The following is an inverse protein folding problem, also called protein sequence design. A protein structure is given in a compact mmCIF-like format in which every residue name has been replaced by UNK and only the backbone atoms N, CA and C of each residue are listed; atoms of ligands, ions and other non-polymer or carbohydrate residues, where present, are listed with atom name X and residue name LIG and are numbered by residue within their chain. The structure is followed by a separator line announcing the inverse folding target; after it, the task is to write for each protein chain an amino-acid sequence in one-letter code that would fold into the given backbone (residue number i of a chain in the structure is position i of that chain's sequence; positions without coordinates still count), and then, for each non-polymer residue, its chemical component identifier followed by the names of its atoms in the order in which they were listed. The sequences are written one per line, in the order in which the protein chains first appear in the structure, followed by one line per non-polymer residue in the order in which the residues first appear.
data_IF_258635601550
#
_entry.id   IF_258635601550
#
_cell.length_a   1.000
_cell.length_b   1.000
_cell.length_c   1.000
_cell.angle_alpha   90.00
_cell.angle_beta   90.00
_cell.angle_gamma   90.00
#
_symmetry.space_group_name_H-M   'P 1'
#
loop_
_entity.id
_entity.type
_entity.pdbx_description
1 polymer ?
#
# COMPACT_ATOMS: atom_id res chain seq x y z
N UNK A 1 18.92 -79.71 -3.24
CA UNK A 1 19.12 -78.52 -2.21
C UNK A 1 18.81 -77.50 -3.10
N UNK A 2 17.28 -76.74 -3.03
CA UNK A 2 17.48 -75.58 -4.20
C UNK A 2 17.77 -73.97 -3.33
N UNK A 3 18.82 -73.34 -3.53
CA UNK A 3 19.06 -71.74 -2.58
C UNK A 3 18.87 -71.12 -3.25
N UNK A 4 17.31 -70.41 -2.42
CA UNK A 4 16.85 -69.49 -3.04
C UNK A 4 17.47 -67.80 -2.87
N UNK A 5 17.80 -67.33 -3.58
CA UNK A 5 18.77 -66.04 -3.58
C UNK A 5 17.52 -64.78 -3.37
N UNK A 6 17.27 -64.67 -2.20
CA UNK A 6 16.44 -63.08 -2.28
C UNK A 6 17.00 -61.74 -2.13
N UNK A 7 16.87 -61.37 -3.15
CA UNK A 7 17.47 -59.80 -3.65
C UNK A 7 16.60 -59.24 -2.71
N UNK A 8 16.94 -57.83 -1.83
CA UNK A 8 16.47 -57.24 -0.96
C UNK A 8 17.00 -55.76 -1.71
N UNK A 9 15.83 -55.35 -2.59
CA UNK A 9 15.78 -53.89 -3.27
C UNK A 9 16.22 -52.68 -2.20
N UNK A 10 16.97 -52.19 -2.05
CA UNK A 10 17.20 -51.15 -1.16
C UNK A 10 16.29 -49.92 -2.19
N UNK A 11 15.05 -49.41 -1.69
CA UNK A 11 14.38 -47.94 -2.17
C UNK A 11 15.13 -46.88 -1.66
N UNK A 12 16.04 -46.23 -2.22
CA UNK A 12 16.70 -44.94 -1.68
C UNK A 12 15.78 -43.69 -1.96
N UNK A 13 14.59 -43.39 -1.06
CA UNK A 13 13.80 -42.61 -1.05
C UNK A 13 14.78 -40.51 -0.43
N UNK A 14 15.10 -40.21 -2.11
CA UNK A 14 15.71 -38.93 -1.96
C UNK A 14 14.73 -38.04 -1.77
N UNK A 15 14.47 -37.34 -0.45
CA UNK A 15 13.53 -36.11 -0.03
C UNK A 15 14.46 -34.97 -1.31
N UNK A 16 14.07 -35.03 -2.07
CA UNK A 16 14.12 -33.03 -2.87
C UNK A 16 13.82 -32.19 -2.03
N UNK A 17 14.84 -31.04 -0.95
CA UNK A 17 14.35 -30.08 -0.76
C UNK A 17 13.96 -29.41 -1.27
N UNK A 18 13.10 -28.27 -1.97
CA UNK A 18 12.68 -27.68 -2.41
C UNK A 18 13.28 -26.38 -2.03
N UNK A 19 13.36 -25.16 -3.31
CA UNK A 19 13.92 -24.28 -2.77
C UNK A 19 13.29 -23.41 -1.91
N UNK A 20 13.25 -23.08 -0.74
CA UNK A 20 12.24 -21.58 -0.16
C UNK A 20 12.33 -20.63 -1.11
N UNK A 21 11.48 -20.25 -1.63
CA UNK A 21 11.44 -19.21 -2.29
C UNK A 21 11.74 -18.03 -1.48
N UNK A 22 12.50 -17.21 -1.24
CA UNK A 22 12.59 -15.76 -0.63
C UNK A 22 11.74 -14.69 -1.03
N UNK A 23 10.96 -14.35 0.06
CA UNK A 23 10.17 -13.34 0.01
C UNK A 23 11.03 -11.67 -0.84
N UNK A 24 10.15 -11.43 -1.55
CA UNK A 24 10.88 -9.87 -2.23
C UNK A 24 10.71 -9.15 -1.06
N UNK A 25 12.03 -8.46 -1.26
CA UNK A 25 12.35 -7.53 0.17
C UNK A 25 11.06 -6.39 -0.17
N UNK A 26 10.58 -5.82 1.20
CA UNK A 26 9.90 -4.64 0.62
C UNK A 26 11.09 -3.18 0.32
N UNK A 27 9.67 -2.77 -1.01
CA UNK A 27 10.86 -1.59 -1.69
C UNK A 27 10.50 -0.53 -0.55
N UNK A 28 12.02 -0.20 -0.80
CA UNK A 28 12.58 1.22 -0.69
C UNK A 28 12.06 2.41 -0.60
N UNK A 29 12.21 3.84 0.33
CA UNK A 29 11.60 5.00 -0.19
C UNK A 29 12.72 5.53 -1.52
N UNK A 30 12.47 6.57 -1.99
CA UNK A 30 11.17 7.58 -1.69
C UNK A 30 9.76 7.00 -2.37
N UNK A 31 8.76 7.09 -1.85
CA UNK A 31 7.99 6.12 -1.60
C UNK A 31 6.55 7.23 -2.66
N UNK A 32 6.66 8.82 -2.26
CA UNK A 32 6.18 9.70 -2.59
C UNK A 32 6.93 10.41 -3.98
N UNK A 33 6.45 10.68 -5.20
CA UNK A 33 7.13 10.94 -6.22
C UNK A 33 6.80 12.61 -5.94
N UNK A 34 5.77 13.16 -6.08
CA UNK A 34 5.12 14.64 -5.37
C UNK A 34 4.18 14.86 -5.15
N UNK A 35 3.77 16.10 -4.50
CA UNK A 35 2.64 16.48 -4.39
C UNK A 35 1.98 18.06 -5.13
N UNK A 36 0.75 18.04 -4.85
CA UNK A 36 0.60 19.43 -5.59
C UNK A 36 -0.99 19.75 -5.67
N UNK A 37 -0.94 20.96 -4.39
CA UNK A 37 -2.31 21.69 -4.08
C UNK A 37 -3.37 21.73 -5.30
N UNK A 38 -4.46 21.56 -5.58
CA UNK A 38 -5.28 21.69 -6.40
C UNK A 38 -6.65 22.45 -5.53
N UNK A 39 -7.37 23.35 -6.51
CA UNK A 39 -8.68 24.37 -6.09
C UNK A 39 -9.46 24.51 -6.32
N UNK A 40 -10.23 23.93 -5.74
CA UNK A 40 -11.84 24.42 -7.11
C UNK A 40 -12.76 25.91 -5.92
N UNK A 41 -13.06 26.42 -6.55
CA UNK A 41 -13.83 28.05 -5.76
C UNK A 41 -12.76 27.62 -4.14
N UNK A 42 -13.61 27.51 -3.33
CA UNK A 42 -12.98 27.04 -1.79
C UNK A 42 -12.65 26.20 -1.42
N UNK A 43 -12.79 25.52 -1.47
CA UNK A 43 -11.97 23.58 -1.59
C UNK A 43 -10.81 23.37 -2.12
N UNK A 44 -10.15 22.76 -1.59
CA UNK A 44 -8.52 22.41 -1.43
C UNK A 44 -8.13 20.93 -2.02
N UNK A 45 -7.57 20.48 -2.26
CA UNK A 45 -7.23 18.90 -2.89
C UNK A 45 -5.68 18.83 -2.80
N UNK A 46 -5.26 17.88 -1.97
CA UNK A 46 -3.45 17.86 -2.32
C UNK A 46 -3.74 16.27 -2.96
N UNK A 47 -3.21 16.64 -4.20
CA UNK A 47 -2.95 15.37 -4.94
C UNK A 47 -1.32 14.84 -4.64
N UNK A 48 -1.45 13.60 -4.22
CA UNK A 48 -0.41 12.81 -3.62
C UNK A 48 -0.08 11.83 -4.74
N UNK A 49 1.02 11.91 -5.66
CA UNK A 49 1.32 10.72 -6.35
C UNK A 49 2.66 10.32 -6.08
N UNK A 50 2.36 8.56 -6.04
CA UNK A 50 3.01 7.48 -5.10
C UNK A 50 4.39 7.14 -6.53
N UNK A 51 5.23 6.79 -6.08
CA UNK A 51 6.51 6.07 -6.78
C UNK A 51 5.89 5.11 -6.85
N UNK A 52 6.77 4.09 -8.23
CA UNK A 52 6.41 2.77 -8.06
C UNK A 52 6.75 1.73 -7.36
N UNK A 53 8.08 2.95 -5.96
CA UNK A 53 8.10 1.89 -4.75
C UNK A 53 7.16 2.14 -3.78
N UNK A 54 6.42 2.95 -3.82
CA UNK A 54 5.39 3.68 -2.89
C UNK A 54 3.93 2.19 -3.28
N UNK A 55 4.10 2.37 -4.01
CA UNK A 55 2.62 1.63 -5.03
C UNK A 55 2.80 -0.22 -4.67
N UNK A 56 4.04 -0.20 -4.44
CA UNK A 56 4.52 -1.84 -3.94
C UNK A 56 4.32 -1.65 -2.79
N UNK A 57 5.25 -0.79 -1.90
CA UNK A 57 5.40 -0.92 -0.37
C UNK A 57 3.68 -0.89 -0.06
N UNK A 58 2.91 -0.11 -0.47
CA UNK A 58 1.55 0.00 0.18
C UNK A 58 0.49 -1.36 0.04
N UNK A 59 0.90 -2.37 -1.12
CA UNK A 59 0.49 -3.58 -1.42
C UNK A 59 1.01 -4.59 -0.28
N UNK A 60 1.99 -3.91 0.82
CA UNK A 60 2.39 -5.24 1.62
C UNK A 60 1.77 -4.44 3.02
N UNK A 61 1.26 -5.78 4.13
CA UNK A 61 0.81 -4.79 5.18
C UNK A 61 2.59 -4.69 6.10
N UNK A 62 2.60 -3.04 6.15
CA UNK A 62 3.62 -2.51 7.05
C UNK A 62 3.21 -1.29 7.39
N UNK A 63 3.42 -1.28 8.52
CA UNK A 63 2.78 0.10 9.04
C UNK A 63 4.13 1.15 8.89
N UNK A 64 5.26 0.65 9.53
CA UNK A 64 6.67 1.39 9.33
C UNK A 64 6.59 2.04 7.56
N UNK A 65 6.57 1.64 6.25
CA UNK A 65 6.46 2.37 5.55
C UNK A 65 5.29 3.32 5.23
N UNK A 66 3.82 2.90 5.62
CA UNK A 66 2.95 4.05 5.56
C UNK A 66 3.42 5.61 6.36
N UNK A 67 4.37 5.35 7.73
CA UNK A 67 4.52 6.31 8.32
C UNK A 67 5.71 6.77 7.34
N UNK A 68 6.26 6.07 7.24
CA UNK A 68 7.76 7.29 5.91
C UNK A 68 7.18 7.78 4.74
N UNK A 69 6.18 7.19 4.22
CA UNK A 69 5.40 7.85 3.22
C UNK A 69 4.80 8.95 3.38
N UNK A 70 4.00 8.88 4.50
CA UNK A 70 2.96 10.28 5.30
C UNK A 70 4.76 11.35 6.00
N UNK A 71 5.34 11.00 5.96
CA UNK A 71 6.53 11.75 6.60
C UNK A 71 7.32 12.41 5.30
N UNK A 72 7.32 11.43 4.12
CA UNK A 72 7.97 12.24 2.99
C UNK A 72 6.47 13.55 2.44
N UNK A 73 5.47 12.95 2.55
CA UNK A 73 4.41 14.24 2.00
C UNK A 73 4.50 15.24 2.92
N UNK A 74 4.43 15.33 4.60
CA UNK A 74 5.03 16.48 5.30
C UNK A 74 6.17 17.38 5.10
N UNK A 75 6.94 16.37 4.47
CA UNK A 75 8.36 17.09 4.01
C UNK A 75 8.11 17.72 2.47
N UNK A 76 7.38 17.32 1.86
CA UNK A 76 6.94 18.31 0.44
C UNK A 76 5.81 19.17 0.81
N UNK A 77 5.21 18.91 1.57
CA UNK A 77 3.92 20.04 1.75
C UNK A 77 3.60 19.97 3.55
N UNK A 78 3.92 20.73 4.04
CA UNK A 78 4.42 20.93 5.60
C UNK A 78 2.74 21.12 5.88
N UNK A 79 2.16 22.23 5.20
CA UNK A 79 0.61 22.56 5.41
C UNK A 79 -0.09 21.83 5.21
N UNK A 80 0.13 20.16 4.74
CA UNK A 80 -0.76 18.99 4.44
C UNK A 80 -0.68 18.47 6.27
N UNK A 81 -0.29 18.94 7.06
CA UNK A 81 -0.64 18.37 8.75
C UNK A 81 -1.93 19.10 9.05
N UNK A 82 -3.02 18.85 8.75
CA UNK A 82 -4.47 19.16 8.94
C UNK A 82 -5.46 17.99 9.82
N UNK A 83 -6.14 18.11 10.14
CA UNK A 83 -6.85 17.02 11.07
C UNK A 83 -7.80 16.18 9.58
N UNK A 84 -7.92 15.34 9.77
CA UNK A 84 -8.30 14.04 8.52
C UNK A 84 -7.74 13.72 7.83
N UNK A 85 -6.46 14.94 7.22
CA UNK A 85 -5.67 14.71 6.10
C UNK A 85 -4.49 13.47 6.03
N UNK A 86 -4.18 12.73 7.20
CA UNK A 86 -2.89 11.32 7.57
C UNK A 86 -4.43 10.63 7.68
N UNK A 87 -5.50 10.63 7.80
CA UNK A 87 -6.53 9.94 7.89
C UNK A 87 -6.84 9.23 6.48
N UNK A 88 -7.21 10.05 5.70
CA UNK A 88 -7.00 9.74 4.33
C UNK A 88 -6.32 9.46 3.94
N UNK A 89 -5.00 9.73 3.78
CA UNK A 89 -4.00 8.86 3.59
C UNK A 89 -3.34 7.57 3.38
N UNK A 90 -3.75 7.28 5.06
CA UNK A 90 -3.77 5.97 5.17
C UNK A 90 -4.68 5.24 5.02
N UNK A 91 -5.48 5.25 4.66
CA UNK A 91 -6.99 4.90 3.83
C UNK A 91 -6.40 4.55 2.55
N UNK A 92 -5.75 5.25 1.41
CA UNK A 92 -5.53 5.79 0.31
C UNK A 92 -4.36 4.40 0.04
N UNK A 93 -3.41 4.70 1.33
CA UNK A 93 -2.03 3.93 1.72
C UNK A 93 -2.77 2.12 1.10
N UNK A 94 -3.81 1.84 2.04
CA UNK A 94 -3.99 0.84 2.62
C UNK A 94 -5.05 0.49 0.98
N UNK A 95 -5.76 1.00 0.23
CA UNK A 95 -6.50 0.70 -0.81
C UNK A 95 -6.63 0.91 -1.83
N UNK A 96 -6.09 2.04 -2.13
CA UNK A 96 -5.80 2.70 -3.44
C UNK A 96 -5.45 1.53 -4.64
N UNK A 97 -4.18 0.97 -4.26
CA UNK A 97 -3.73 -0.23 -5.26
C UNK A 97 -4.38 -1.44 -5.08
N UNK A 98 -5.44 -1.54 -4.27
CA UNK A 98 -6.07 -3.09 -4.10
C UNK A 98 -7.56 -2.76 -5.32
N UNK A 99 -7.96 -1.64 -4.87
CA UNK A 99 -9.12 -0.74 -5.73
C UNK A 99 -9.14 -0.48 -6.93
N UNK A 100 -7.96 0.16 -7.38
CA UNK A 100 -7.71 0.77 -8.27
C UNK A 100 -5.99 1.00 -9.17
N UNK A 101 -5.54 -0.46 -9.36
CA UNK A 101 -4.35 -0.35 -9.50
C UNK A 101 -4.04 0.95 -10.43
N UNK A 102 -3.22 1.47 -9.75
CA UNK A 102 -2.48 2.75 -11.04
C UNK A 102 -3.19 3.87 -11.03
N UNK A 103 -3.57 4.34 -10.12
CA UNK A 103 -4.75 5.41 -9.21
C UNK A 103 -3.28 6.61 -10.14
N UNK A 104 -3.53 7.72 -10.37
CA UNK A 104 -2.70 8.57 -11.04
C UNK A 104 -2.24 9.50 -9.53
N UNK A 105 -3.16 9.60 -8.47
CA UNK A 105 -2.63 10.32 -7.29
C UNK A 105 -3.80 10.43 -6.28
N UNK A 106 -3.28 9.83 -5.11
CA UNK A 106 -4.31 9.64 -3.65
C UNK A 106 -4.61 11.18 -3.32
N UNK A 107 -5.74 11.78 -3.37
CA UNK A 107 -5.94 12.82 -3.05
C UNK A 107 -6.67 13.41 -1.56
N UNK A 108 -6.17 14.48 -0.82
CA UNK A 108 -6.71 14.28 0.31
C UNK A 108 -7.37 15.55 0.41
N UNK A 109 -8.40 15.77 1.22
CA UNK A 109 -9.03 17.23 1.11
C UNK A 109 -9.27 17.87 2.77
N UNK A 110 -8.74 18.16 2.71
CA UNK A 110 -8.56 19.52 4.10
C UNK A 110 -10.27 19.61 4.93
N UNK A 111 -10.99 19.57 3.90
CA UNK A 111 -12.78 20.22 3.76
C UNK A 111 -13.32 18.87 4.61
N UNK A 112 -12.98 17.60 4.41
CA UNK A 112 -13.26 16.80 4.48
C UNK A 112 -13.85 16.15 6.24
N UNK A 113 -14.97 16.32 6.90
CA UNK A 113 -14.54 15.90 8.12
C UNK A 113 -14.03 14.40 8.17
N UNK A 114 -13.03 14.80 9.48
CA UNK A 114 -12.35 13.53 10.62
C UNK A 114 -13.78 12.50 10.81
N UNK A 115 -13.41 11.24 10.58
CA UNK A 115 -14.55 9.82 10.72
C UNK A 115 -14.13 9.01 10.90
N UNK A 116 -14.76 8.07 11.48
CA UNK A 116 -14.34 6.58 11.90
C UNK A 116 -13.48 6.12 10.65
N UNK A 117 -12.47 4.75 11.42
CA UNK A 117 -12.10 3.77 10.08
C UNK A 117 -12.77 3.63 9.62
N UNK A 118 -14.11 2.80 10.14
CA UNK A 118 -15.25 2.11 9.46
C UNK A 118 -15.52 3.04 8.40
N UNK A 119 -16.21 4.31 8.74
CA UNK A 119 -16.92 5.14 7.90
C UNK A 119 -15.54 5.83 7.02
N UNK A 120 -14.17 5.93 6.86
CA UNK A 120 -13.24 6.05 5.78
C UNK A 120 -13.21 4.75 5.04
N UNK A 121 -13.51 3.73 5.36
CA UNK A 121 -13.20 2.57 4.24
C UNK A 121 -14.70 2.74 3.51
N UNK A 122 -15.71 2.51 4.13
CA UNK A 122 -17.29 2.77 3.62
C UNK A 122 -17.46 3.93 2.62
N UNK A 123 -17.08 4.84 2.83
CA UNK A 123 -16.93 6.03 1.84
C UNK A 123 -15.61 5.67 0.92
N UNK A 124 -15.24 4.45 0.69
CA UNK A 124 -13.68 4.69 -0.19
C UNK A 124 -12.69 5.41 0.00
N UNK A 125 -12.50 6.23 1.18
CA UNK A 125 -11.04 7.05 1.53
C UNK A 125 -11.86 8.45 1.20
N UNK A 126 -13.45 8.72 0.88
CA UNK A 126 -13.98 9.92 0.39
C UNK A 126 -14.83 10.52 1.85
N UNK A 127 -14.74 10.87 2.92
CA UNK A 127 -15.68 10.73 3.72
C UNK A 127 -16.47 11.99 3.51
N UNK A 128 -17.76 12.56 2.98
CA UNK A 128 -19.07 13.35 2.96
C UNK A 128 -18.72 13.73 1.48
N UNK A 129 -18.72 12.73 0.59
CA UNK A 129 -19.00 12.62 -0.87
C UNK A 129 -17.82 12.22 -1.81
N UNK A 130 -17.93 12.13 -3.26
CA UNK A 130 -17.09 11.50 -4.12
C UNK A 130 -15.88 12.55 -4.41
N UNK A 131 -15.01 11.98 -4.82
CA UNK A 131 -13.59 12.62 -5.30
C UNK A 131 -14.39 14.06 -6.31
N UNK A 132 -13.20 14.69 -6.35
CA UNK A 132 -13.56 16.28 -6.65
C UNK A 132 -13.12 15.61 -8.63
N UNK A 133 -13.89 16.85 -9.48
CA UNK A 133 -13.67 16.07 -10.97
C UNK A 133 -12.38 17.01 -11.46
N UNK A 134 -11.57 17.47 -10.71
CA UNK A 134 -10.48 18.11 -11.14
C UNK A 134 -9.03 17.57 -10.91
#
# INVERSE_FOLDING_TARGET
VRLLVAAIALIAVTLALAPVASADPVPGPPYIDHVQWAKWGDMSSLRVYPTQSGRRASLVATTSAADEAWAEVLTLSPDADMPGMRDQFMCHWELAELAEPGKVSWNLEPWRNKVSDEEMVESHCNPGGTEEPF
#
